data_IF_714656873015
#
_entry.id   IF_714656873015
#
_cell.length_a   1.000
_cell.length_b   1.000
_cell.length_c   1.000
_cell.angle_alpha   90.00
_cell.angle_beta   90.00
_cell.angle_gamma   90.00
#
_symmetry.space_group_name_H-M   'P 1'
#
loop_
_entity.id
_entity.type
_entity.pdbx_description
1 polymer ?
#
# COMPACT_ATOMS: atom_id res chain seq x y z
N UNK A 1 -5.61 9.93 27.23
CA UNK A 1 -5.83 10.20 26.22
C UNK A 1 -7.32 10.86 25.81
N UNK A 2 -7.63 11.83 25.48
CA UNK A 2 -9.01 12.60 25.35
C UNK A 2 -9.60 11.49 23.86
N UNK A 3 -11.08 10.97 24.40
CA UNK A 3 -11.67 10.55 22.69
C UNK A 3 -10.95 11.79 21.78
N UNK A 4 -11.35 12.89 21.53
CA UNK A 4 -10.44 13.59 20.65
C UNK A 4 -9.44 13.45 19.45
N UNK A 5 -8.51 13.13 20.83
CA UNK A 5 -6.97 12.83 20.38
C UNK A 5 -6.60 11.42 19.59
N UNK A 6 -8.02 10.67 20.14
CA UNK A 6 -8.03 9.07 19.65
C UNK A 6 -8.82 8.98 18.32
N UNK A 7 -9.17 10.14 17.42
CA UNK A 7 -10.51 9.69 16.80
C UNK A 7 -9.26 10.70 15.63
N UNK A 8 -8.42 11.49 16.06
CA UNK A 8 -7.92 12.19 15.34
C UNK A 8 -6.08 11.21 14.73
N UNK A 9 -5.98 10.50 15.87
CA UNK A 9 -5.31 9.60 15.16
C UNK A 9 -5.80 8.23 14.20
N UNK A 10 -7.08 7.97 14.72
CA UNK A 10 -7.93 6.58 13.61
C UNK A 10 -7.78 7.49 12.18
N UNK A 11 -8.16 8.38 12.10
CA UNK A 11 -8.30 9.42 11.11
C UNK A 11 -6.93 9.62 10.30
N UNK A 12 -5.51 9.65 11.13
CA UNK A 12 -4.39 10.05 10.23
C UNK A 12 -3.92 8.51 9.69
N UNK A 13 -4.42 7.54 10.31
CA UNK A 13 -4.54 5.72 10.00
C UNK A 13 -4.96 5.63 8.83
N UNK A 14 -5.64 6.32 8.39
CA UNK A 14 -6.81 6.04 6.97
C UNK A 14 -6.16 6.11 5.72
N UNK A 15 -6.12 4.58 4.77
CA UNK A 15 -5.80 4.58 3.84
C UNK A 15 -5.72 5.21 2.94
N UNK A 16 -7.02 5.99 2.73
CA UNK A 16 -7.99 7.06 2.33
C UNK A 16 -7.08 8.30 2.23
N UNK A 17 -6.52 8.49 3.57
CA UNK A 17 -5.87 10.14 3.31
C UNK A 17 -4.77 9.95 2.36
N UNK A 18 -4.04 8.40 2.58
CA UNK A 18 -2.29 8.56 1.76
C UNK A 18 -2.88 8.37 0.56
N UNK A 19 -3.64 7.57 -0.13
CA UNK A 19 -4.46 8.06 -1.01
C UNK A 19 -4.63 9.64 -1.89
N UNK A 20 -5.53 10.48 -1.18
CA UNK A 20 -5.68 11.57 -1.22
C UNK A 20 -4.45 12.76 -1.41
N UNK A 21 -3.22 12.35 -0.64
CA UNK A 21 -2.10 12.98 -0.25
C UNK A 21 -1.47 12.91 -1.34
N UNK A 22 -1.44 11.61 -1.94
CA UNK A 22 -1.30 10.69 -3.23
C UNK A 22 -1.64 11.66 -4.29
N UNK A 23 -2.78 11.68 -4.50
CA UNK A 23 -3.61 12.15 -5.64
C UNK A 23 -3.26 13.56 -5.74
N UNK A 24 -3.16 14.75 -4.71
CA UNK A 24 -2.98 15.64 -4.60
C UNK A 24 -1.45 16.23 -5.15
N UNK A 25 -0.48 15.52 -4.78
CA UNK A 25 1.11 15.41 -5.12
C UNK A 25 1.01 15.11 -6.90
N UNK A 26 0.52 13.94 -6.99
CA UNK A 26 0.27 13.73 -8.92
C UNK A 26 -0.24 14.68 -9.84
N UNK A 27 -1.38 15.36 -8.92
CA UNK A 27 -2.33 16.45 -9.66
C UNK A 27 -1.21 17.80 -9.97
N UNK A 28 -0.99 18.30 -9.05
CA UNK A 28 -0.01 19.11 -8.76
C UNK A 28 1.00 19.53 -9.85
N UNK A 29 2.01 17.66 -10.41
CA UNK A 29 2.95 17.99 -11.19
C UNK A 29 2.25 17.80 -12.69
N UNK A 30 1.12 17.48 -12.57
CA UNK A 30 0.18 17.59 -14.15
C UNK A 30 -0.48 18.78 -14.65
N UNK A 31 -0.80 19.64 -13.56
CA UNK A 31 -1.37 21.21 -13.41
C UNK A 31 -0.69 22.26 -12.89
N UNK A 32 0.53 22.74 -13.56
CA UNK A 32 1.06 24.27 -13.97
C UNK A 32 0.06 25.46 -13.35
N UNK A 33 -1.22 25.65 -13.41
CA UNK A 33 -2.14 26.35 -13.44
C UNK A 33 -2.89 26.56 -12.20
N UNK A 34 -3.34 25.30 -11.79
CA UNK A 34 -4.56 25.04 -10.68
C UNK A 34 -3.82 25.46 -9.35
N UNK A 35 -4.79 26.39 -8.47
CA UNK A 35 -4.64 26.29 -6.91
C UNK A 35 -4.85 25.27 -5.78
N UNK A 36 -4.07 24.45 -6.24
CA UNK A 36 -4.00 23.03 -5.20
C UNK A 36 -5.08 23.34 -3.93
N UNK A 37 -6.51 22.56 -3.22
CA UNK A 37 -6.87 23.18 -2.38
C UNK A 37 -5.67 23.38 -1.15
N UNK A 38 -5.79 24.31 -0.70
CA UNK A 38 -5.00 24.72 0.48
C UNK A 38 -4.31 23.73 1.80
N UNK A 39 -5.55 22.81 2.02
CA UNK A 39 -5.29 21.48 3.00
C UNK A 39 -4.06 20.95 2.28
N UNK A 40 -3.87 20.49 1.68
CA UNK A 40 -2.74 19.70 0.86
C UNK A 40 -2.01 20.46 0.23
N UNK A 41 -1.27 21.70 0.40
CA UNK A 41 -0.50 22.38 -0.05
C UNK A 41 0.58 21.83 0.22
N UNK A 42 1.09 21.40 1.92
CA UNK A 42 2.21 21.30 2.32
C UNK A 42 2.99 19.55 1.61
N UNK A 43 1.47 18.91 0.79
CA UNK A 43 2.06 17.64 0.75
C UNK A 43 2.96 17.44 -0.26
N UNK A 44 3.68 16.00 0.12
CA UNK A 44 5.22 15.94 -0.42
C UNK A 44 5.47 14.63 -0.10
N UNK A 45 6.54 14.06 -1.13
CA UNK A 45 7.35 12.34 -0.94
C UNK A 45 8.91 12.90 -0.88
N UNK A 46 9.01 12.83 0.68
CA UNK A 46 10.59 12.56 1.15
C UNK A 46 11.19 11.50 0.98
N UNK A 47 12.29 11.85 0.91
CA UNK A 47 13.59 10.37 0.49
C UNK A 47 14.77 10.53 2.06
N UNK A 48 14.26 9.74 3.10
CA UNK A 48 15.34 9.98 4.06
C UNK A 48 16.08 8.39 3.92
N UNK A 49 17.50 8.14 3.37
CA UNK A 49 18.31 7.01 3.17
C UNK A 49 17.97 6.46 2.29
N UNK A 50 17.61 6.88 0.80
CA UNK A 50 16.99 6.19 -0.13
C UNK A 50 15.52 5.60 0.05
N UNK A 51 14.79 5.80 1.14
CA UNK A 51 13.65 5.12 1.53
C UNK A 51 12.47 6.57 1.53
N UNK A 52 11.62 6.21 0.44
CA UNK A 52 10.24 7.34 0.40
C UNK A 52 9.52 7.15 1.84
N UNK A 53 8.46 8.25 2.25
CA UNK A 53 7.88 8.50 3.17
C UNK A 53 6.99 9.76 2.30
N UNK A 54 5.91 9.71 2.67
CA UNK A 54 4.50 10.36 2.33
C UNK A 54 4.91 11.63 3.67
N UNK A 55 4.79 12.99 3.60
CA UNK A 55 4.47 14.02 4.35
C UNK A 55 3.84 14.73 4.37
N UNK A 56 2.65 15.62 5.07
CA UNK A 56 2.51 16.58 5.15
C UNK A 56 1.74 17.51 6.21
N UNK A 57 1.80 18.33 6.64
CA UNK A 57 1.47 19.62 7.33
C UNK A 57 0.09 19.93 6.80
N UNK A 58 -0.56 19.10 8.14
CA UNK A 58 -2.22 19.68 8.02
C UNK A 58 -2.66 20.64 9.42
N UNK A 59 -3.57 21.53 8.62
CA UNK A 59 -3.59 22.71 10.16
C UNK A 59 -2.50 22.96 10.59
N UNK A 60 -1.86 24.00 10.68
CA UNK A 60 -0.94 25.04 11.08
C UNK A 60 0.00 24.14 12.64
N UNK A 61 0.02 22.77 12.52
CA UNK A 61 0.08 21.94 13.55
C UNK A 61 0.54 20.42 13.58
N UNK A 62 -0.21 19.47 12.77
CA UNK A 62 -0.32 17.80 12.99
C UNK A 62 0.71 17.90 11.50
N UNK A 63 1.62 17.54 12.09
CA UNK A 63 2.72 16.85 10.88
C UNK A 63 2.60 15.06 10.81
N UNK A 64 2.19 15.05 9.63
CA UNK A 64 1.64 13.26 9.18
C UNK A 64 3.21 12.93 8.42
N UNK A 65 3.49 11.75 8.71
CA UNK A 65 5.03 11.15 7.84
C UNK A 65 4.35 9.71 7.86
N UNK A 66 4.19 9.17 6.44
CA UNK A 66 3.50 7.71 6.59
C UNK A 66 5.15 6.95 5.80
N UNK A 67 5.57 6.33 6.49
CA UNK A 67 6.83 5.22 5.81
C UNK A 67 6.12 4.21 4.62
N UNK A 68 7.15 4.61 3.56
CA UNK A 68 6.32 3.56 2.18
C UNK A 68 7.15 2.76 1.99
N UNK A 69 7.77 1.73 3.25
CA UNK A 69 8.07 0.59 3.59
C UNK A 69 7.45 -0.50 3.65
N UNK A 70 7.71 -1.50 3.10
CA UNK A 70 6.86 -2.70 2.73
C UNK A 70 7.66 -3.44 4.32
N UNK A 71 6.78 -3.33 5.46
CA UNK A 71 7.77 -3.93 6.71
C UNK A 71 8.23 -5.88 6.14
N UNK A 72 7.48 -6.44 5.37
CA UNK A 72 7.47 -7.73 4.97
C UNK A 72 8.93 -7.80 3.97
N UNK A 73 9.30 -7.30 2.38
CA UNK A 73 10.45 -7.31 1.96
C UNK A 73 10.92 -6.09 2.21
N UNK A 74 11.22 -4.95 3.38
CA UNK A 74 11.94 -4.16 3.68
C UNK A 74 12.15 -2.66 2.39
N UNK A 75 11.65 -3.12 1.19
CA UNK A 75 11.74 -2.30 0.34
C UNK A 75 10.92 -1.51 0.27
N UNK A 76 10.51 -0.22 -0.59
CA UNK A 76 9.20 0.73 -1.20
C UNK A 76 8.42 -0.26 -1.70
N UNK A 77 7.31 0.04 -1.02
CA UNK A 77 6.20 -0.93 -1.34
C UNK A 77 5.92 -0.52 -2.81
N UNK A 78 5.60 -1.71 -2.89
CA UNK A 78 5.76 -1.98 -4.62
C UNK A 78 3.94 -2.33 -5.17
N UNK A 79 3.09 -1.98 -5.90
CA UNK A 79 1.59 -2.65 -5.92
C UNK A 79 1.51 -2.31 -4.61
N UNK A 80 0.94 -0.94 -3.57
CA UNK A 80 0.70 -1.10 -2.28
C UNK A 80 -0.64 -1.11 -2.29
N UNK A 81 -0.89 -2.12 -1.24
CA UNK A 81 -2.28 -2.62 -0.49
C UNK A 81 -2.83 -2.07 0.97
N UNK A 82 -3.72 -1.29 1.39
CA UNK A 82 -4.12 -1.17 2.95
C UNK A 82 -4.57 -1.88 3.32
N UNK A 83 -4.20 -2.88 4.29
CA UNK A 83 -5.02 -3.62 5.20
C UNK A 83 -6.29 -2.41 5.78
N UNK A 84 -7.51 -3.06 6.55
CA UNK A 84 -8.46 -2.36 7.35
C UNK A 84 -8.02 -1.86 8.95
N UNK A 85 -6.53 -2.59 8.91
CA UNK A 85 -6.09 -1.92 10.45
C UNK A 85 -5.04 -0.46 10.00
N UNK A 86 -4.99 0.08 8.18
CA UNK A 86 -4.52 1.29 8.13
C UNK A 86 -3.04 0.33 7.48
N UNK A 87 -2.05 -0.67 7.87
CA UNK A 87 -0.70 -0.99 7.60
C UNK A 87 -1.34 -1.06 6.15
N UNK A 88 0.52 -0.41 5.74
CA UNK A 88 0.62 -0.57 3.92
C UNK A 88 2.06 -1.73 3.64
N UNK A 89 1.25 -2.34 2.87
CA UNK A 89 2.31 -3.44 2.02
C UNK A 89 2.52 -3.71 0.79
N UNK A 90 3.50 -4.46 0.10
CA UNK A 90 3.33 -5.03 -1.67
C UNK A 90 2.37 -5.66 -1.73
N UNK A 91 1.40 -5.77 -2.94
CA UNK A 91 0.25 -6.85 -3.23
C UNK A 91 0.69 -8.18 -2.29
N UNK A 92 2.03 -8.70 -3.38
CA UNK A 92 2.34 -9.75 -3.19
C UNK A 92 2.98 -10.14 -1.97
N UNK A 93 3.17 -9.74 -1.18
CA UNK A 93 3.45 -9.72 0.85
C UNK A 93 2.39 -9.43 1.32
N UNK A 94 1.40 -9.00 1.04
CA UNK A 94 0.54 -9.04 2.02
C UNK A 94 -0.34 -10.58 1.62
N UNK A 95 -0.15 -10.81 0.06
CA UNK A 95 -1.18 -12.37 -0.32
C UNK A 95 -0.32 -13.55 0.42
N UNK A 96 1.34 -13.78 0.54
CA UNK A 96 1.89 -14.61 1.54
C UNK A 96 1.45 -14.42 2.94
N UNK A 97 1.58 -12.78 3.33
CA UNK A 97 1.40 -13.09 5.00
C UNK A 97 -0.30 -13.63 5.17
N UNK A 98 -1.25 -12.88 4.50
CA UNK A 98 -2.41 -13.77 4.08
C UNK A 98 -2.54 -15.14 3.76
N UNK A 99 -1.65 -15.94 3.71
CA UNK A 99 -1.70 -17.73 3.50
C UNK A 99 -2.03 -17.75 1.55
N UNK A 100 -2.42 -16.91 0.74
CA UNK A 100 -3.29 -17.03 0.01
C UNK A 100 -2.48 -16.60 -1.07
N UNK A 101 -2.71 -17.08 -2.61
CA UNK A 101 -2.33 -16.58 -4.20
C UNK A 101 -2.77 -15.69 -4.43
N UNK A 102 -2.04 -14.63 -5.60
CA UNK A 102 -2.37 -13.78 -5.93
C UNK A 102 -3.49 -13.83 -6.67
N UNK A 103 -4.01 -14.68 -7.15
CA UNK A 103 -4.87 -15.54 -8.06
C UNK A 103 -6.13 -15.52 -7.21
N UNK A 104 -6.04 -16.23 -5.93
CA UNK A 104 -7.26 -15.75 -5.14
C UNK A 104 -7.34 -14.71 -4.25
N UNK A 105 -6.54 -13.72 -4.03
CA UNK A 105 -6.28 -12.23 -3.83
C UNK A 105 -6.95 -11.93 -2.10
N UNK A 106 -6.27 -10.97 -1.93
CA UNK A 106 -6.56 -11.13 -0.06
C UNK A 106 -8.15 -11.21 0.35
N UNK A 107 -9.47 -11.63 -0.41
CA UNK A 107 -10.77 -11.65 -0.40
C UNK A 107 -10.53 -12.87 -0.03
N UNK A 108 -9.59 -14.09 -0.35
CA UNK A 108 -9.52 -15.29 -0.25
C UNK A 108 -8.85 -15.35 1.78
N UNK A 109 -8.56 -14.30 2.15
CA UNK A 109 -7.67 -14.65 3.48
C UNK A 109 -8.70 -15.03 4.65
N UNK A 110 -8.16 -16.13 4.97
CA UNK A 110 -9.09 -16.92 6.77
C UNK A 110 -8.97 -15.49 7.76
N UNK A 111 -10.33 -15.50 8.18
CA UNK A 111 -10.46 -14.08 9.59
C UNK A 111 -9.08 -14.39 10.06
N UNK A 112 -8.73 -15.41 10.38
CA UNK A 112 -7.50 -15.94 11.80
C UNK A 112 -6.05 -15.32 11.45
N UNK A 113 -6.39 -14.72 10.43
CA UNK A 113 -4.77 -14.34 9.71
C UNK A 113 -4.60 -12.78 10.25
N UNK A 114 -3.51 -12.38 10.75
CA UNK A 114 -3.41 -10.96 11.57
C UNK A 114 -1.96 -10.04 10.30
N UNK A 115 -2.61 -9.00 10.87
CA UNK A 115 -1.72 -7.74 10.24
C UNK A 115 0.06 -8.53 11.00
N UNK A 116 0.56 -8.12 9.75
CA UNK A 116 2.22 -8.68 10.31
C UNK A 116 2.64 -7.54 11.37
N UNK A 117 2.06 -6.20 11.45
CA UNK A 117 2.39 -5.15 12.10
C UNK A 117 2.02 -5.12 13.29
N UNK A 118 0.71 -4.72 13.27
CA UNK A 118 -0.18 -4.84 14.56
C UNK A 118 -1.04 -5.74 14.98
N UNK A 119 -1.14 -7.17 14.28
CA UNK A 119 -1.76 -8.56 15.05
C UNK A 119 -3.12 -8.35 14.54
N UNK A 120 -3.68 -7.55 14.62
CA UNK A 120 -5.05 -7.41 14.25
C UNK A 120 -5.60 -8.18 13.45
N UNK A 121 -6.60 -9.34 13.31
CA UNK A 121 -7.44 -9.92 12.98
C UNK A 121 -8.39 -9.28 12.00
N UNK A 122 -8.72 -10.62 10.68
CA UNK A 122 -9.96 -10.23 9.60
C UNK A 122 -9.60 -8.47 9.26
N UNK A 123 -8.01 -8.62 8.97
CA UNK A 123 -7.98 -7.41 7.99
C UNK A 123 -7.22 -7.36 6.40
N UNK A 124 -7.61 -8.54 5.92
CA UNK A 124 -7.09 -8.65 5.06
C UNK A 124 -8.48 -8.78 3.35
N UNK A 125 -9.28 -9.00 3.92
CA UNK A 125 -10.45 -9.19 3.34
C UNK A 125 -11.12 -7.49 2.59
N UNK A 126 -10.89 -6.48 3.84
CA UNK A 126 -11.34 -5.02 3.04
C UNK A 126 -10.43 -4.67 2.66
N UNK A 127 -9.05 -5.56 2.46
CA UNK A 127 -8.04 -4.11 1.75
C UNK A 127 -8.25 -3.76 0.33
N UNK A 128 -7.51 -2.78 0.25
CA UNK A 128 -7.75 -1.63 -0.70
C UNK A 128 -6.45 -1.36 -1.18
N UNK A 129 -6.13 -1.13 -2.42
CA UNK A 129 -5.23 -0.92 -3.69
C UNK A 129 -5.17 1.14 -3.45
N UNK A 130 -3.78 0.63 -3.08
CA UNK A 130 -3.15 2.65 -3.08
C UNK A 130 -2.73 3.09 -4.53
N UNK A 131 -3.67 3.27 -5.37
CA UNK A 131 -3.66 3.44 -7.03
C UNK A 131 -3.00 4.82 -7.02
N UNK A 132 -3.00 6.02 -6.78
CA UNK A 132 -2.23 7.40 -6.77
C UNK A 132 -1.10 7.06 -6.14
N UNK A 133 -1.19 6.44 -4.68
CA UNK A 133 0.27 6.11 -4.06
C UNK A 133 0.88 5.32 -5.48
N UNK A 134 0.40 4.02 -5.84
CA UNK A 134 1.35 3.24 -7.20
C UNK A 134 1.98 4.07 -8.05
N UNK A 135 0.94 5.26 -8.79
CA UNK A 135 1.27 6.07 -9.65
C UNK A 135 2.78 6.73 -9.12
N UNK A 136 1.95 7.46 -8.02
CA UNK A 136 3.02 8.30 -7.49
C UNK A 136 4.51 7.78 -7.40
N UNK A 137 4.85 6.74 -6.89
CA UNK A 137 5.97 6.16 -6.71
C UNK A 137 6.62 5.46 -8.04
N UNK A 138 5.61 5.11 -8.72
CA UNK A 138 6.08 4.68 -10.17
C UNK A 138 7.07 5.69 -10.80
N UNK A 139 6.48 7.25 -10.74
CA UNK A 139 6.97 8.56 -11.44
C UNK A 139 8.37 8.41 -10.27
N UNK A 140 8.20 8.71 -9.31
CA UNK A 140 9.12 9.02 -8.76
C UNK A 140 10.18 8.72 -8.10
N UNK A 141 10.32 7.08 -8.14
CA UNK A 141 11.24 6.11 -7.93
C UNK A 141 11.72 4.63 -9.08
N UNK A 142 11.63 5.90 -10.96
CA UNK A 142 11.73 5.28 -11.76
C UNK A 142 12.79 3.75 -12.15
N UNK A 143 13.74 4.09 -11.55
CA UNK A 143 14.86 2.92 -11.98
C UNK A 143 14.22 1.83 -11.22
N UNK A 144 13.90 1.68 -9.98
CA UNK A 144 13.79 0.68 -8.91
C UNK A 144 12.27 0.16 -9.04
N UNK A 145 11.30 1.02 -9.80
CA UNK A 145 9.93 0.56 -10.18
C UNK A 145 10.28 -0.43 -11.16
N UNK A 146 10.89 -0.33 -12.24
CA UNK A 146 11.24 -0.43 -13.13
C UNK A 146 11.97 -2.02 -13.30
N UNK A 147 12.92 -2.25 -12.34
CA UNK A 147 14.04 -3.40 -11.93
C UNK A 147 12.86 -4.35 -11.11
N UNK A 148 11.90 -3.64 -10.29
CA UNK A 148 10.60 -4.23 -9.23
C UNK A 148 10.09 -4.84 -10.34
N UNK A 149 9.13 -4.29 -11.38
CA UNK A 149 8.55 -4.73 -12.02
C UNK A 149 8.96 -5.74 -13.15
N UNK A 150 9.75 -6.15 -13.31
CA UNK A 150 9.67 -6.93 -14.08
C UNK A 150 10.22 -8.08 -13.05
N UNK A 151 11.03 -8.03 -12.43
CA UNK A 151 11.03 -9.08 -11.46
C UNK A 151 9.81 -9.76 -10.22
N UNK A 152 8.66 -8.61 -10.29
CA UNK A 152 7.31 -9.68 -9.77
C UNK A 152 6.57 -9.86 -10.85
N UNK A 153 6.60 -9.66 -12.12
CA UNK A 153 5.74 -10.01 -13.27
C UNK A 153 6.26 -11.46 -13.46
N UNK A 154 7.26 -12.07 -13.61
CA UNK A 154 8.27 -12.90 -13.66
C UNK A 154 7.60 -14.31 -12.34
N UNK A 155 7.49 -13.42 -11.44
CA UNK A 155 7.23 -13.92 -9.67
C UNK A 155 5.53 -14.58 -9.95
N UNK A 156 4.40 -13.32 -10.69
CA UNK A 156 3.11 -13.64 -10.94
C UNK A 156 2.97 -14.79 -11.49
N UNK A 157 3.28 -14.77 -12.87
CA UNK A 157 3.28 -15.62 -13.97
C UNK A 157 3.69 -17.02 -13.13
N UNK A 158 4.61 -17.22 -12.29
CA UNK A 158 5.27 -18.26 -11.44
C UNK A 158 4.10 -19.13 -10.95
N UNK A 159 3.53 -17.87 -9.60
CA UNK A 159 2.62 -18.60 -9.12
C UNK A 159 1.34 -18.37 -9.32
N UNK A 160 0.72 -17.96 -10.28
CA UNK A 160 -0.63 -18.51 -11.14
C UNK A 160 -0.39 -19.50 -12.26
N UNK A 161 0.77 -19.69 -12.52
CA UNK A 161 0.99 -21.28 -13.23
C UNK A 161 0.73 -22.11 -12.03
N UNK A 162 1.58 -22.25 -10.93
CA UNK A 162 1.60 -23.01 -10.12
C UNK A 162 0.36 -23.19 -8.86
N UNK A 163 -0.59 -22.52 -8.87
CA UNK A 163 -2.22 -22.13 -8.78
C UNK A 163 -2.84 -23.14 -9.32
N UNK A 164 -2.98 -22.40 -10.79
CA UNK A 164 -3.80 -23.47 -11.94
C UNK A 164 -3.58 -25.10 -11.92
N UNK A 165 -2.28 -25.60 -11.80
CA UNK A 165 -1.59 -26.64 -11.66
C UNK A 165 -1.89 -27.47 -10.40
N UNK A 166 -2.02 -26.83 -9.21
CA UNK A 166 -2.99 -27.60 -8.17
C UNK A 166 -4.42 -28.09 -8.36
N UNK A 167 -4.97 -26.42 -8.59
CA UNK A 167 -6.40 -26.76 -8.82
C UNK A 167 -6.46 -28.06 -10.12
N UNK A 168 -5.84 -28.06 -11.05
CA UNK A 168 -6.16 -28.77 -12.23
C UNK A 168 -5.46 -30.55 -11.31
N UNK A 169 -4.58 -30.75 -10.26
CA UNK A 169 -4.27 -31.80 -9.81
C UNK A 169 -5.18 -32.42 -8.57
N UNK A 170 -5.72 -31.43 -7.65
CA UNK A 170 -7.25 -31.63 -7.10
C UNK A 170 -7.89 -31.74 -7.61
N UNK A 171 -8.50 -31.21 -8.93
CA UNK A 171 -10.15 -31.64 -9.51
C UNK A 171 -9.52 -33.17 -10.57
N UNK A 172 -8.31 -33.46 -10.90
CA UNK A 172 -8.29 -34.60 -10.94
C UNK A 172 -7.80 -35.85 -10.02
N UNK A 173 -7.81 -35.50 -8.23
CA UNK A 173 -7.99 -36.28 -7.58
C UNK A 173 -6.28 -37.14 -7.79
N UNK A 174 -5.24 -36.53 -8.43
CA UNK A 174 -3.80 -36.79 -8.16
C UNK A 174 -2.93 -36.00 -7.16
#
# INVERSE_FOLDING_TARGET
KSQAQNMHVEILQSPWLCELMAFHINLREKEKRRKPAKLFDGCCLKFTDGKPSLACELFDSVKLDIDLTCSICLDTVFDPVALTCGHIFCYMCACSAASVTIVDGLQGASPKEKCPLCREAAVFEGAVHLDELNILLSRRCHAYWEERLQSERAERVKQAKEHWEFQCRAFMGV
#
